data_IF_549509791894
#
_entry.id   IF_549509791894
#
_cell.length_a   1.000
_cell.length_b   1.000
_cell.length_c   1.000
_cell.angle_alpha   90.00
_cell.angle_beta   90.00
_cell.angle_gamma   90.00
#
_symmetry.space_group_name_H-M   'P 1'
#
loop_
_entity.id
_entity.type
_entity.pdbx_description
1 polymer ?
#
# COMPACT_ATOMS: atom_id res chain seq x y z
N UNK A 1 20.81 9.41 -14.31
CA UNK A 1 19.81 9.15 -14.95
C UNK A 1 18.26 9.55 -14.33
N UNK A 2 17.41 10.15 -14.78
CA UNK A 2 15.51 9.89 -14.78
C UNK A 2 15.01 9.21 -15.52
N UNK A 3 14.00 9.23 -14.71
CA UNK A 3 12.57 8.28 -14.78
C UNK A 3 11.61 8.98 -15.04
N UNK A 4 11.04 8.59 -15.94
CA UNK A 4 9.17 8.95 -15.83
C UNK A 4 8.18 8.22 -16.34
N UNK A 5 7.55 7.87 -15.22
CA UNK A 5 6.91 6.79 -15.19
C UNK A 5 4.86 7.39 -15.74
N UNK A 6 4.69 6.60 -16.83
CA UNK A 6 3.73 7.00 -17.67
C UNK A 6 2.35 5.93 -16.94
N UNK A 7 2.00 6.29 -16.02
CA UNK A 7 0.56 6.02 -15.29
C UNK A 7 -0.48 7.30 -15.10
N UNK A 8 -1.60 6.98 -15.40
CA UNK A 8 -2.71 7.58 -15.76
C UNK A 8 -3.10 9.26 -14.83
N UNK A 9 -2.36 10.11 -14.90
CA UNK A 9 -2.38 11.66 -13.97
C UNK A 9 -2.75 12.80 -14.89
N UNK A 10 -3.77 12.48 -16.06
CA UNK A 10 -4.01 13.36 -16.66
C UNK A 10 -2.82 14.37 -17.37
N UNK A 11 -2.25 13.90 -17.45
CA UNK A 11 -0.61 14.44 -17.89
C UNK A 11 -0.05 15.77 -16.68
N UNK A 12 -0.84 15.60 -15.69
CA UNK A 12 0.05 15.97 -14.37
C UNK A 12 1.48 15.67 -13.79
N UNK A 13 2.13 16.54 -13.26
CA UNK A 13 3.16 15.86 -12.92
C UNK A 13 3.09 15.63 -11.28
N UNK A 14 3.16 14.43 -11.22
CA UNK A 14 2.87 14.03 -9.88
C UNK A 14 4.28 13.48 -9.73
N UNK A 15 4.48 13.99 -8.09
CA UNK A 15 6.09 13.95 -7.24
C UNK A 15 5.96 13.12 -6.06
N UNK A 16 4.94 12.66 -5.83
CA UNK A 16 4.81 12.25 -4.55
C UNK A 16 3.41 11.23 -4.96
N UNK A 17 3.88 9.53 -4.27
CA UNK A 17 2.48 8.55 -3.70
C UNK A 17 3.06 7.83 -2.73
N UNK A 18 1.64 7.56 -2.31
CA UNK A 18 1.61 6.96 -1.04
C UNK A 18 2.41 5.01 -1.51
N UNK A 19 3.23 4.64 -0.29
CA UNK A 19 3.61 3.20 -0.29
C UNK A 19 2.80 2.43 -0.14
N UNK A 20 2.67 1.06 -0.32
CA UNK A 20 1.79 0.09 -0.08
C UNK A 20 2.68 -1.26 0.52
N UNK A 21 2.07 -1.84 1.26
CA UNK A 21 2.54 -3.27 1.80
C UNK A 21 1.11 -4.26 2.36
N UNK A 22 1.16 -5.12 1.25
CA UNK A 22 -0.09 -6.21 1.28
C UNK A 22 0.21 -7.64 1.80
N UNK A 23 -0.14 -8.12 2.82
CA UNK A 23 0.27 -9.63 3.26
C UNK A 23 -1.30 -10.77 4.22
N UNK A 24 -0.96 -11.71 3.63
CA UNK A 24 -1.60 -12.31 4.25
C UNK A 24 -1.19 -12.73 5.69
N UNK A 25 -1.87 -12.45 6.84
CA UNK A 25 -1.67 -13.43 8.11
C UNK A 25 -2.51 -14.71 8.23
N UNK A 26 -2.09 -15.83 8.56
CA UNK A 26 -2.25 -17.15 8.45
C UNK A 26 -1.86 -17.66 9.91
N UNK A 27 -3.48 -17.66 10.66
CA UNK A 27 -4.02 -18.41 11.80
C UNK A 27 -3.80 -19.85 12.18
N UNK A 28 -2.67 -20.24 12.92
CA UNK A 28 -2.92 -21.81 12.98
C UNK A 28 -3.17 -21.76 14.67
N UNK A 29 -4.44 -22.33 14.91
CA UNK A 29 -5.12 -22.98 15.80
C UNK A 29 -4.73 -24.24 16.22
N UNK A 30 -5.52 -24.77 17.54
CA UNK A 30 -6.00 -26.23 17.64
C UNK A 30 -7.55 -27.11 17.63
N UNK A 31 -7.81 -27.44 16.74
CA UNK A 31 -9.34 -28.05 16.70
C UNK A 31 -9.76 -28.61 17.87
N UNK A 32 -11.15 -28.52 18.20
CA UNK A 32 -11.71 -29.03 19.21
C UNK A 32 -13.19 -28.84 19.05
N UNK A 33 -13.89 -29.73 19.88
CA UNK A 33 -15.00 -29.54 20.12
C UNK A 33 -15.51 -28.51 21.11
N UNK A 34 -16.35 -27.30 20.17
CA UNK A 34 -16.66 -25.79 20.72
C UNK A 34 -17.31 -25.96 22.22
N UNK A 35 -18.28 -27.37 22.65
CA UNK A 35 -18.31 -27.56 24.20
C UNK A 35 -17.35 -27.24 25.17
N UNK A 36 -16.26 -27.46 24.62
CA UNK A 36 -14.45 -27.65 25.20
C UNK A 36 -13.56 -26.60 24.83
N UNK A 37 -14.01 -25.71 25.06
CA UNK A 37 -13.23 -24.42 24.60
C UNK A 37 -12.21 -24.24 25.19
N UNK A 38 -11.36 -24.99 25.87
CA UNK A 38 -10.26 -25.03 26.72
C UNK A 38 -9.26 -25.94 26.31
N UNK A 39 -9.64 -27.27 25.20
CA UNK A 39 -9.34 -28.18 24.69
C UNK A 39 -8.30 -27.92 23.53
N UNK A 40 -8.97 -26.74 23.00
CA UNK A 40 -8.27 -25.84 21.39
C UNK A 40 -8.09 -24.38 21.53
N UNK A 41 -7.81 -23.85 20.39
CA UNK A 41 -7.23 -22.34 20.05
C UNK A 41 -7.71 -22.32 18.95
N UNK A 42 -8.71 -21.06 19.47
CA UNK A 42 -9.52 -20.41 18.19
C UNK A 42 -9.21 -19.85 17.03
N UNK A 43 -8.55 -20.29 15.97
CA UNK A 43 -7.84 -19.38 14.95
C UNK A 43 -8.82 -18.06 14.49
N UNK A 44 -10.00 -18.37 14.42
CA UNK A 44 -10.60 -17.05 14.32
C UNK A 44 -10.98 -15.98 14.68
N UNK A 45 -11.30 -16.48 16.53
CA UNK A 45 -11.37 -15.66 17.18
C UNK A 45 -9.65 -14.43 17.49
N UNK A 46 -8.46 -14.90 17.23
CA UNK A 46 -7.20 -14.17 17.30
C UNK A 46 -7.20 -13.77 16.39
N UNK A 47 -7.51 -14.13 14.85
CA UNK A 47 -7.62 -13.46 13.88
C UNK A 47 -8.58 -12.17 13.57
N UNK A 48 -9.81 -12.68 14.65
CA UNK A 48 -10.51 -11.29 14.62
C UNK A 48 -9.95 -9.98 15.53
N UNK A 49 -8.96 -10.55 16.25
CA UNK A 49 -8.36 -9.43 17.41
C UNK A 49 -7.60 -8.90 16.85
N UNK A 50 -6.89 -9.75 15.72
CA UNK A 50 -5.86 -9.15 14.93
C UNK A 50 -6.32 -7.64 13.65
N UNK A 51 -7.59 -8.37 13.51
CA UNK A 51 -8.04 -7.46 12.52
C UNK A 51 -8.42 -6.02 13.41
N UNK A 52 -8.81 -6.26 14.45
CA UNK A 52 -9.42 -4.74 15.57
C UNK A 52 -8.65 -4.24 15.99
N UNK A 53 -7.02 -4.58 16.10
CA UNK A 53 -5.48 -4.39 16.31
C UNK A 53 -5.34 -3.27 14.79
N UNK A 54 -5.66 -4.24 13.75
CA UNK A 54 -5.14 -3.15 12.68
C UNK A 54 -6.08 -2.03 12.26
N UNK A 55 -7.60 -2.29 12.91
CA UNK A 55 -8.14 -0.72 12.86
C UNK A 55 -8.13 0.41 13.91
N UNK A 56 -7.51 -0.56 15.15
CA UNK A 56 -7.27 0.99 16.00
C UNK A 56 -6.11 1.48 15.68
N UNK A 57 -5.13 0.60 14.87
CA UNK A 57 -3.72 1.36 14.48
C UNK A 57 -4.13 2.57 13.43
N UNK A 58 -5.35 2.23 12.64
CA UNK A 58 -5.73 2.85 11.28
C UNK A 58 -6.01 4.27 11.92
N UNK A 59 -7.16 4.04 13.20
CA UNK A 59 -7.84 5.31 13.54
C UNK A 59 -6.40 6.27 14.55
N UNK A 60 -5.80 5.16 15.11
CA UNK A 60 -4.37 5.90 15.63
C UNK A 60 -3.76 7.08 14.39
N UNK A 61 -3.49 6.67 13.30
CA UNK A 61 -2.75 7.19 12.16
C UNK A 61 -3.71 8.39 12.01
N UNK A 62 -4.71 7.89 12.16
CA UNK A 62 -5.75 8.81 11.21
C UNK A 62 -6.48 10.44 12.41
N UNK A 63 -5.91 9.84 13.63
CA UNK A 63 -6.29 11.25 14.62
C UNK A 63 -4.82 11.48 15.10
N UNK A 64 -4.00 11.25 15.09
CA UNK A 64 -2.23 11.43 15.52
C UNK A 64 -1.24 11.93 14.64
N UNK A 65 -1.42 11.45 13.61
CA UNK A 65 -0.69 11.44 12.25
C UNK A 65 0.49 10.50 12.35
N UNK A 66 1.55 11.16 12.00
CA UNK A 66 1.74 12.28 11.27
C UNK A 66 0.81 12.66 9.79
N UNK A 67 0.45 13.80 9.45
CA UNK A 67 -0.29 14.12 8.43
C UNK A 67 0.18 15.33 7.17
N UNK A 68 -0.17 14.64 5.84
CA UNK A 68 -0.15 15.53 4.89
C UNK A 68 -1.51 15.82 3.91
N UNK A 69 -1.82 16.99 3.97
CA UNK A 69 -2.86 17.46 3.80
C UNK A 69 -3.27 17.73 1.75
N UNK A 70 -2.05 17.28 1.41
CA UNK A 70 -2.08 17.35 -0.08
C UNK A 70 -2.48 15.49 -0.27
N UNK A 71 -2.57 14.79 0.52
CA UNK A 71 -2.93 13.57 0.15
C UNK A 71 -4.53 13.11 0.59
N UNK A 72 -5.41 11.93 -0.10
CA UNK A 72 -6.54 12.33 0.37
C UNK A 72 -6.26 10.69 0.33
N UNK A 73 -6.43 9.98 1.39
CA UNK A 73 -6.87 10.32 3.14
C UNK A 73 -5.30 10.97 3.27
N UNK A 74 -5.19 12.26 4.30
CA UNK A 74 -3.85 12.61 4.54
C UNK A 74 -2.81 12.27 5.52
N UNK A 75 -2.92 10.65 5.66
CA UNK A 75 -2.70 9.70 6.80
C UNK A 75 -2.58 8.15 6.05
N UNK A 76 -1.95 7.73 6.69
CA UNK A 76 -1.27 5.92 6.86
C UNK A 76 -2.53 5.47 7.04
N UNK A 77 -3.17 4.83 6.09
CA UNK A 77 -4.30 4.01 6.20
C UNK A 77 -4.17 2.92 6.11
N UNK A 78 -5.04 1.65 7.20
CA UNK A 78 -4.99 0.29 7.35
C UNK A 78 -6.18 -0.20 7.14
N UNK A 79 -6.06 -0.98 6.04
CA UNK A 79 -7.64 -2.12 5.28
C UNK A 79 -7.35 -3.97 5.90
N UNK A 80 -8.12 -4.25 6.24
CA UNK A 80 -8.29 -5.81 6.42
C UNK A 80 -9.32 -5.91 5.55
N UNK A 81 -9.01 -6.36 3.95
CA UNK A 81 -10.11 -7.11 3.11
C UNK A 81 -10.58 -7.99 3.51
N UNK A 82 -10.00 -9.05 3.77
CA UNK A 82 -10.66 -10.12 3.94
C UNK A 82 -10.42 -11.09 5.15
N UNK A 83 -11.03 -11.94 5.61
CA UNK A 83 -11.09 -13.06 6.49
C UNK A 83 -11.53 -13.93 6.38
N UNK A 84 -11.39 -15.54 6.40
CA UNK A 84 -11.71 -16.24 6.20
C UNK A 84 -11.32 -17.66 6.88
N UNK A 85 -11.78 -18.54 7.59
CA UNK A 85 -11.71 -19.40 8.40
C UNK A 85 -13.04 -20.29 9.12
N UNK A 86 -12.38 -20.98 9.75
CA UNK A 86 -13.68 -22.53 10.55
C UNK A 86 -14.53 -23.05 9.37
N UNK A 87 -14.72 -24.28 10.16
CA UNK A 87 -15.39 -25.32 8.69
C UNK A 87 -17.06 -25.59 9.41
N UNK A 88 -16.71 -25.81 10.62
CA UNK A 88 -18.15 -26.16 11.09
C UNK A 88 -18.93 -25.33 12.85
N UNK A 89 -19.59 -24.93 12.92
CA UNK A 89 -20.14 -23.91 13.61
C UNK A 89 -20.02 -24.20 15.23
N UNK A 90 -19.75 -26.12 15.41
CA UNK A 90 -19.65 -26.94 16.32
C UNK A 90 -18.59 -27.60 16.71
N UNK A 91 -17.25 -26.77 15.88
CA UNK A 91 -15.76 -26.68 15.80
C UNK A 91 -14.88 -25.99 16.14
N UNK A 92 -13.88 -25.98 17.14
CA UNK A 92 -13.17 -24.63 17.20
C UNK A 92 -12.50 -24.91 15.92
N UNK A 93 -12.13 -23.71 15.14
CA UNK A 93 -11.43 -23.78 14.23
C UNK A 93 -10.25 -23.55 14.16
N UNK A 94 -9.50 -24.31 13.38
CA UNK A 94 -7.84 -24.81 12.83
C UNK A 94 -7.68 -23.61 12.49
N UNK A 95 -7.65 -23.37 11.51
CA UNK A 95 -6.94 -22.11 10.78
C UNK A 95 -7.78 -21.24 10.40
N UNK A 96 -7.50 -19.79 10.03
CA UNK A 96 -8.30 -18.76 9.66
C UNK A 96 -6.98 -17.63 9.12
N UNK A 97 -7.42 -17.17 7.88
CA UNK A 97 -6.30 -15.94 7.25
C UNK A 97 -7.23 -14.76 7.22
N UNK A 98 -6.11 -13.85 7.56
CA UNK A 98 -6.61 -12.12 7.05
C UNK A 98 -5.46 -11.62 6.26
N UNK A 99 -6.49 -11.63 4.55
CA UNK A 99 -5.69 -10.46 4.03
C UNK A 99 -5.72 -9.09 4.19
N UNK A 100 -4.72 -8.56 4.51
CA UNK A 100 -4.76 -6.65 5.15
C UNK A 100 -3.46 -6.14 4.45
N UNK A 101 -3.91 -4.52 4.33
CA UNK A 101 -2.69 -3.99 3.91
C UNK A 101 -2.17 -2.76 4.60
N UNK A 102 -1.57 -1.96 4.17
CA UNK A 102 -1.65 -0.05 5.04
C UNK A 102 -0.99 0.66 3.64
N UNK A 103 -1.20 1.59 3.56
CA UNK A 103 -1.10 2.17 2.78
C UNK A 103 0.37 3.74 3.59
N UNK A 104 1.29 4.03 3.25
CA UNK A 104 1.79 4.49 4.25
C UNK A 104 2.02 5.77 3.39
N UNK A 105 1.98 7.34 3.93
CA UNK A 105 2.85 8.64 3.69
C UNK A 105 4.08 7.86 3.13
N UNK A 106 4.38 8.66 2.18
CA UNK A 106 6.19 8.26 1.52
C UNK A 106 7.03 8.49 2.25
N UNK A 107 7.03 9.71 3.67
CA UNK A 107 7.82 10.23 4.38
C UNK A 107 7.55 9.54 5.86
N UNK A 108 6.74 8.27 5.91
CA UNK A 108 6.18 7.35 7.14
C UNK A 108 6.98 6.28 7.02
N UNK A 109 7.80 5.84 7.52
CA UNK A 109 9.15 4.66 7.78
C UNK A 109 7.92 3.22 7.42
N UNK A 110 8.02 2.68 6.48
CA UNK A 110 7.42 1.40 6.43
C UNK A 110 7.99 0.35 7.47
N UNK A 111 9.27 0.64 7.40
CA UNK A 111 9.55 -0.67 8.60
C UNK A 111 9.11 0.07 10.24
N UNK A 112 9.05 0.77 10.64
CA UNK A 112 8.35 1.20 11.67
C UNK A 112 6.93 0.66 11.40
N UNK A 113 5.92 1.00 10.82
CA UNK A 113 4.80 0.07 10.47
C UNK A 113 4.59 -1.42 10.34
N UNK A 114 5.81 -1.92 9.78
CA UNK A 114 5.35 -2.96 9.89
C UNK A 114 5.83 -3.96 11.46
N UNK A 115 6.73 -3.29 11.58
CA UNK A 115 7.63 -3.18 13.24
C UNK A 115 6.36 -2.84 14.16
N UNK A 116 5.00 -2.46 14.17
CA UNK A 116 3.96 -2.27 15.38
C UNK A 116 2.83 -3.58 15.25
N UNK A 117 3.50 -4.06 13.71
CA UNK A 117 2.44 -5.55 13.51
C UNK A 117 2.90 -6.25 14.10
N UNK A 118 4.59 -6.77 13.48
CA UNK A 118 5.03 -7.81 14.20
C UNK A 118 5.37 -7.82 15.76
N UNK A 119 5.42 -6.57 16.61
CA UNK A 119 5.53 -6.17 18.16
C UNK A 119 4.22 -6.85 18.84
N UNK A 120 3.04 -6.49 17.74
CA UNK A 120 1.54 -7.00 18.28
C UNK A 120 1.44 -8.86 18.27
N UNK A 121 2.09 -9.25 17.08
CA UNK A 121 1.80 -10.83 16.88
C UNK A 121 2.71 -11.27 17.99
N UNK A 122 3.75 -10.85 17.95
CA UNK A 122 4.89 -11.51 18.61
C UNK A 122 4.88 -11.28 20.24
N UNK A 123 4.82 -10.21 20.84
CA UNK A 123 4.66 -9.56 22.27
C UNK A 123 3.52 -9.45 23.16
N UNK A 124 2.15 -10.05 22.06
CA UNK A 124 0.61 -10.02 22.23
C UNK A 124 -0.28 -11.44 22.18
N UNK A 125 -0.28 -11.26 20.63
CA UNK A 125 -1.04 -12.30 20.06
C UNK A 125 -0.76 -13.64 20.06
N UNK A 126 0.43 -13.99 19.28
CA UNK A 126 0.92 -15.52 19.70
C UNK A 126 1.62 -15.97 21.04
N UNK A 127 2.05 -15.15 22.46
CA UNK A 127 2.00 -15.68 23.61
C UNK A 127 0.62 -16.05 24.22
N UNK A 128 -0.74 -15.51 23.81
CA UNK A 128 -2.16 -15.34 24.12
C UNK A 128 -2.22 -16.89 23.62
N UNK A 129 -2.39 -16.99 22.10
CA UNK A 129 -2.62 -18.22 21.87
C UNK A 129 -1.64 -19.57 22.28
N UNK A 130 -0.40 -19.25 22.69
CA UNK A 130 0.80 -20.39 23.27
C UNK A 130 0.35 -21.03 24.67
N UNK A 131 -0.66 -20.13 25.35
CA UNK A 131 -1.03 -20.50 26.58
C UNK A 131 -1.31 -21.72 27.52
N UNK A 132 -2.03 -22.66 26.16
CA UNK A 132 -1.88 -24.02 26.62
C UNK A 132 -1.25 -24.74 25.45
N UNK A 133 -1.10 -24.52 24.44
CA UNK A 133 -0.83 -25.28 23.31
C UNK A 133 0.59 -24.28 22.73
N UNK A 134 1.95 -25.02 22.30
CA UNK A 134 2.99 -24.60 21.65
C UNK A 134 3.07 -24.69 19.90
N UNK A 135 1.99 -25.66 19.51
CA UNK A 135 1.81 -25.74 18.15
C UNK A 135 0.65 -25.07 17.27
N UNK A 136 0.84 -23.67 17.97
CA UNK A 136 -0.20 -22.39 17.71
C UNK A 136 0.80 -21.12 17.13
N UNK A 137 -0.05 -20.19 16.25
CA UNK A 137 0.74 -19.17 16.01
C UNK A 137 0.02 -18.17 14.55
N UNK A 138 1.08 -17.40 14.25
CA UNK A 138 0.58 -16.56 13.03
C UNK A 138 1.86 -16.72 12.20
N UNK A 139 1.93 -17.13 11.17
CA UNK A 139 2.82 -16.78 9.84
C UNK A 139 2.23 -15.70 9.24
N UNK A 140 3.13 -14.25 8.74
CA UNK A 140 3.19 -13.43 7.62
C UNK A 140 3.64 -14.03 6.46
N UNK A 141 2.54 -13.88 5.35
CA UNK A 141 3.05 -13.89 3.87
C UNK A 141 2.81 -12.91 3.21
N UNK A 142 4.13 -12.09 2.52
CA UNK A 142 4.11 -10.96 2.42
C UNK A 142 3.64 -11.04 0.83
N UNK A 143 2.61 -10.19 0.43
CA UNK A 143 2.05 -9.95 -1.27
C UNK A 143 2.70 -9.42 -2.26
N UNK A 144 2.67 -8.15 -1.24
CA UNK A 144 3.51 -6.64 -2.17
C UNK A 144 4.04 -5.70 -1.16
N UNK A 145 5.53 -5.22 -0.76
CA UNK A 145 5.92 -4.42 -0.37
C UNK A 145 6.49 -3.16 -1.35
N UNK A 146 5.78 -2.21 -1.83
CA UNK A 146 5.82 -1.35 -2.62
C UNK A 146 6.59 0.09 -2.09
N UNK A 147 7.73 0.91 -1.81
CA UNK A 147 8.32 2.05 -1.29
C UNK A 147 7.12 2.99 -1.88
N UNK A 148 6.62 4.06 -1.29
CA UNK A 148 5.84 5.30 -1.54
C UNK A 148 7.20 5.83 -2.68
N UNK A 149 6.99 7.08 -3.41
CA UNK A 149 7.63 7.83 -4.17
C UNK A 149 7.32 9.30 -3.66
N UNK A 150 8.77 10.36 -2.98
CA UNK A 150 8.98 11.26 -2.82
C UNK A 150 10.03 12.02 -3.55
N UNK A 151 9.67 12.07 -4.48
CA UNK A 151 10.36 13.44 -5.63
C UNK A 151 10.76 14.51 -5.36
N UNK A 152 11.68 15.57 -5.08
CA UNK A 152 11.43 16.69 -4.60
C UNK A 152 10.59 17.73 -6.24
N UNK A 153 10.38 18.37 -5.81
CA UNK A 153 9.94 19.56 -6.60
C UNK A 153 11.14 20.17 -7.34
N UNK A 154 12.23 20.45 -6.90
CA UNK A 154 13.10 21.11 -7.43
C UNK A 154 14.68 19.93 -7.58
N UNK A 155 14.30 18.76 -8.06
CA UNK A 155 14.83 18.08 -8.49
C UNK A 155 14.23 18.53 -10.19
N UNK A 156 15.86 17.61 -10.82
CA UNK A 156 16.19 18.05 -12.30
C UNK A 156 15.02 17.16 -13.56
N UNK A 157 14.06 16.09 -13.17
CA UNK A 157 13.50 15.56 -13.31
C UNK A 157 11.92 16.05 -13.43
N UNK A 158 11.51 16.51 -12.15
CA UNK A 158 10.75 17.09 -11.67
C UNK A 158 10.54 18.69 -12.74
N UNK A 159 11.61 19.37 -12.75
CA UNK A 159 11.54 20.40 -13.52
C UNK A 159 11.29 20.59 -15.20
N UNK A 160 12.46 19.49 -15.81
CA UNK A 160 11.89 19.21 -16.98
C UNK A 160 10.73 18.81 -17.21
N UNK A 161 9.93 17.83 -16.80
CA UNK A 161 8.78 17.37 -17.06
C UNK A 161 8.02 18.59 -16.80
N UNK A 162 7.82 19.32 -15.97
CA UNK A 162 6.82 20.40 -15.87
C UNK A 162 7.54 21.48 -16.90
N UNK A 163 8.36 21.52 -17.41
CA UNK A 163 8.63 22.77 -18.54
C UNK A 163 7.88 21.35 -19.72
N UNK A 164 8.21 20.69 -20.05
CA UNK A 164 7.24 19.81 -21.32
C UNK A 164 5.85 19.82 -21.16
N UNK A 165 5.23 19.92 -20.21
CA UNK A 165 3.62 19.74 -20.10
C UNK A 165 3.24 20.99 -20.09
N UNK A 166 4.10 22.28 -19.51
CA UNK A 166 3.38 23.56 -19.18
C UNK A 166 3.07 23.64 -17.93
N UNK A 167 3.14 22.46 -17.17
CA UNK A 167 2.75 22.82 -15.27
C UNK A 167 3.22 23.30 -14.47
N UNK A 168 2.79 24.21 -13.70
CA UNK A 168 3.40 25.39 -13.31
C UNK A 168 3.30 24.86 -11.42
N UNK A 169 2.75 23.60 -11.18
CA UNK A 169 2.22 22.83 -10.15
C UNK A 169 2.73 21.37 -10.36
N UNK A 170 3.11 20.73 -9.17
CA UNK A 170 3.35 19.36 -8.99
C UNK A 170 1.72 18.44 -7.98
N UNK A 171 1.71 17.33 -8.21
CA UNK A 171 0.63 17.24 -7.39
C UNK A 171 1.11 15.52 -6.54
N UNK A 172 0.16 14.98 -5.77
CA UNK A 172 0.70 14.11 -5.15
C UNK A 172 -0.99 12.97 -5.47
N UNK A 173 -0.71 11.71 -5.15
CA UNK A 173 -1.80 11.01 -5.79
C UNK A 173 -1.74 9.50 -4.31
N UNK A 174 -2.86 8.78 -4.44
CA UNK A 174 -2.66 7.96 -2.90
C UNK A 174 -2.51 6.32 -3.48
N UNK A 175 -2.60 6.32 -4.90
CA UNK A 175 -2.05 5.07 -5.15
C UNK A 175 -0.95 5.16 -5.19
N UNK A 176 -0.69 3.80 -5.66
CA UNK A 176 0.75 3.45 -5.91
C UNK A 176 1.15 3.03 -7.29
N UNK A 177 2.65 3.41 -7.55
CA UNK A 177 3.07 3.11 -9.09
C UNK A 177 4.50 2.22 -8.55
N UNK A 178 4.86 2.35 -9.79
CA UNK A 178 6.49 1.77 -10.02
C UNK A 178 7.46 2.58 -9.58
N UNK A 179 6.98 3.62 -9.86
CA UNK A 179 8.01 5.04 -9.73
C UNK A 179 8.60 5.28 -8.03
N UNK A 180 8.41 4.75 -6.61
CA UNK A 180 8.71 4.10 -5.60
C UNK A 180 9.71 3.49 -5.67
N UNK A 181 9.44 2.45 -6.49
CA UNK A 181 10.86 1.38 -6.82
C UNK A 181 11.90 1.71 -7.48
N UNK A 182 11.59 2.75 -8.54
CA UNK A 182 12.97 3.27 -9.34
C UNK A 182 13.21 4.31 -8.24
N UNK A 183 12.71 5.24 -7.72
CA UNK A 183 13.31 6.39 -6.52
C UNK A 183 13.81 5.11 -5.42
N UNK A 184 13.87 4.61 -4.91
CA UNK A 184 14.10 3.93 -3.78
C UNK A 184 15.28 3.00 -4.05
N UNK A 185 14.47 1.80 -4.49
CA UNK A 185 15.64 0.88 -5.23
C UNK A 185 16.43 1.53 -5.62
N UNK A 186 16.28 1.90 -6.95
CA UNK A 186 17.68 2.30 -8.08
C UNK A 186 17.88 3.89 -7.98
N UNK A 187 17.76 4.61 -6.72
CA UNK A 187 18.89 5.99 -6.60
C UNK A 187 18.45 6.75 -8.16
N UNK A 188 16.95 6.54 -8.68
CA UNK A 188 17.18 7.56 -9.79
C UNK A 188 15.80 8.24 -9.45
N UNK A 189 15.97 9.45 -9.56
CA UNK A 189 15.39 10.29 -9.46
C UNK A 189 13.87 10.09 -10.44
N UNK A 190 12.83 10.08 -10.19
CA UNK A 190 11.03 9.97 -10.75
C UNK A 190 10.16 10.39 -10.48
N UNK A 191 9.18 10.93 -11.43
CA UNK A 191 8.10 11.52 -11.24
C UNK A 191 7.45 10.32 -12.19
N UNK A 192 5.70 10.76 -11.86
CA UNK A 192 5.01 9.83 -12.65
C UNK A 192 4.01 11.24 -13.30
N UNK A 193 3.83 10.66 -14.61
CA UNK A 193 3.15 11.76 -15.90
C UNK A 193 2.89 11.17 -16.62
N UNK A 194 1.45 10.66 -17.06
CA UNK A 194 1.09 10.18 -18.40
C UNK A 194 -0.66 10.09 -17.96
N UNK A 195 -0.63 9.78 -19.42
CA UNK A 195 -2.15 10.28 -20.79
C UNK A 195 -3.04 9.30 -19.82
N UNK A 196 -4.77 9.92 -19.48
CA UNK A 196 -5.94 9.46 -18.92
C UNK A 196 -5.97 9.75 -17.62
N UNK A 197 -6.98 9.19 -17.04
CA UNK A 197 -7.44 9.02 -15.34
C UNK A 197 -7.82 8.44 -14.84
N UNK A 198 -7.04 8.13 -12.75
CA UNK A 198 -7.29 6.84 -12.54
C UNK A 198 -8.53 6.53 -12.18
N UNK A 199 -9.33 7.25 -12.62
CA UNK A 199 -10.82 6.64 -12.54
C UNK A 199 -11.63 6.16 -13.47
N UNK A 200 -10.94 6.48 -14.40
CA UNK A 200 -11.00 4.87 -15.58
C UNK A 200 -10.37 3.82 -15.84
N UNK A 201 -9.48 3.79 -14.66
CA UNK A 201 -9.05 2.59 -14.76
C UNK A 201 -9.58 1.76 -13.51
N UNK A 202 -8.81 0.26 -14.22
CA UNK A 202 -9.43 -1.06 -13.65
C UNK A 202 -11.08 -1.16 -13.59
N UNK A 203 -11.91 -0.98 -14.33
CA UNK A 203 -13.23 -1.06 -15.03
C UNK A 203 -13.53 -1.96 -15.78
N UNK A 204 -14.71 -2.83 -16.05
CA UNK A 204 -15.06 -2.76 -17.62
C UNK A 204 -15.28 -1.76 -18.15
N UNK A 205 -14.92 -1.94 -19.17
CA UNK A 205 -14.69 -1.36 -20.64
C UNK A 205 -13.72 0.27 -20.58
N UNK A 206 -12.33 -0.14 -19.78
CA UNK A 206 -11.62 1.16 -19.71
C UNK A 206 -11.19 1.80 -21.18
N UNK A 207 -11.45 2.89 -20.76
CA UNK A 207 -10.58 3.93 -21.95
C UNK A 207 -9.96 4.54 -21.75
N UNK A 208 -9.60 5.37 -22.61
CA UNK A 208 -8.72 6.90 -22.74
C UNK A 208 -9.44 8.09 -23.69
N UNK A 209 -9.30 9.13 -23.44
CA UNK A 209 -9.66 10.26 -24.05
C UNK A 209 -8.77 10.66 -24.78
N UNK A 210 -8.93 10.62 -26.25
CA UNK A 210 -8.21 11.34 -27.23
C UNK A 210 -7.34 12.47 -27.19
N UNK A 211 -7.91 13.41 -26.62
CA UNK A 211 -7.34 14.30 -26.09
C UNK A 211 -5.79 14.04 -24.89
N UNK A 212 -6.59 12.80 -24.43
CA UNK A 212 -5.34 12.44 -23.53
C UNK A 212 -4.11 11.83 -23.95
N UNK A 213 -4.48 11.03 -25.37
CA UNK A 213 -3.35 11.00 -26.58
C UNK A 213 -2.69 11.76 -26.94
N UNK A 214 -3.36 12.52 -27.46
CA UNK A 214 -2.50 13.87 -28.09
C UNK A 214 -2.12 14.44 -27.27
N UNK A 215 -2.06 14.78 -25.82
CA UNK A 215 -1.19 15.65 -24.97
C UNK A 215 0.13 14.82 -24.35
N UNK A 216 -0.05 13.43 -24.74
CA UNK A 216 1.10 12.93 -24.42
C UNK A 216 2.19 12.56 -25.70
N UNK A 217 1.53 12.56 -26.68
CA UNK A 217 2.18 12.53 -28.13
C UNK A 217 2.99 13.67 -27.99
N UNK A 218 2.46 14.83 -28.05
CA UNK A 218 2.98 16.51 -27.90
C UNK A 218 4.26 16.27 -26.89
N UNK A 219 4.26 15.71 -25.48
CA UNK A 219 4.96 15.64 -24.26
C UNK A 219 5.90 15.14 -25.11
N UNK A 220 6.08 13.84 -25.89
CA UNK A 220 6.87 13.15 -25.72
C UNK A 220 7.93 13.60 -27.08
N UNK A 221 6.87 14.34 -28.09
CA UNK A 221 7.66 15.37 -28.93
C UNK A 221 8.94 15.83 -28.24
N UNK A 222 8.18 16.98 -27.51
CA UNK A 222 8.99 17.32 -26.98
C UNK A 222 10.11 17.23 -26.43
N UNK A 223 9.94 15.81 -25.47
CA UNK A 223 11.03 15.29 -24.66
C UNK A 223 12.00 14.90 -26.02
N UNK A 224 11.64 14.02 -27.22
CA UNK A 224 12.36 13.74 -27.83
C UNK A 224 13.49 15.01 -28.62
N UNK A 225 12.96 15.99 -28.86
CA UNK A 225 14.02 17.22 -29.30
C UNK A 225 14.92 17.60 -28.36
N UNK A 226 14.23 17.37 -26.42
CA UNK A 226 15.37 17.83 -26.06
C UNK A 226 16.71 16.41 -26.20
N UNK A 227 16.27 15.23 -25.67
CA UNK A 227 17.08 14.12 -25.72
C UNK A 227 18.13 14.40 -26.78
N UNK A 228 17.77 14.64 -28.28
CA UNK A 228 18.58 14.64 -29.78
C UNK A 228 19.37 15.81 -29.44
N UNK A 229 19.22 16.52 -28.91
CA UNK A 229 20.58 18.44 -28.67
C UNK A 229 21.38 17.89 -27.52
N UNK A 230 21.39 16.99 -27.01
CA UNK A 230 22.91 16.32 -26.15
C UNK A 230 23.13 15.63 -27.48
#
# INVERSE_FOLDING_TARGET
AMCIVGEPTNMQVITQHKGKYSARAHFTGRSGHSSLPGEGVNAVEFASEFVVFLRRLGQKFRNEGPHDDEFVPNHTTFHSGVIHGGTQLNIIPQNCYVDFEFRNLPNHDRNELKGLIFDYLDNTLIPQMRETYDDVGVEIEVVSDMPGLATGDDEEVTRLVMELTGANTTGKVSFGTEAGVFSAMGDIPTVVCGPGSIEQAHKPDEFIELDQLARCEAFLDKLLAVLVRK
#
